data_IF_540206157661
#
_entry.id   IF_540206157661
#
_cell.length_a   1.000
_cell.length_b   1.000
_cell.length_c   1.000
_cell.angle_alpha   90.00
_cell.angle_beta   90.00
_cell.angle_gamma   90.00
#
_symmetry.space_group_name_H-M   'P 1'
#
loop_
_entity.id
_entity.type
_entity.pdbx_description
1 polymer ?
#
# COMPACT_ATOMS: atom_id res chain seq x y z
N UNK A 1 20.87 39.31 8.93
CA UNK A 1 19.64 38.75 9.50
C UNK A 1 18.43 38.70 8.98
N UNK A 2 17.77 37.39 8.65
CA UNK A 2 17.10 37.05 7.68
C UNK A 2 15.82 36.46 8.56
N UNK A 3 14.88 37.23 8.71
CA UNK A 3 13.47 36.81 9.39
C UNK A 3 12.86 35.40 8.97
N UNK A 4 12.48 34.32 9.40
CA UNK A 4 12.00 33.22 9.17
C UNK A 4 10.41 33.41 9.72
N UNK A 5 9.39 33.63 8.42
CA UNK A 5 7.98 33.71 9.41
C UNK A 5 7.61 32.04 8.76
N UNK A 6 7.24 31.64 10.06
CA UNK A 6 6.93 30.67 10.59
C UNK A 6 4.81 30.83 9.84
N UNK A 7 5.02 29.98 8.70
CA UNK A 7 3.13 30.43 8.61
C UNK A 7 2.51 29.07 9.47
N UNK A 8 1.75 29.04 10.10
CA UNK A 8 1.16 27.96 10.75
C UNK A 8 -0.45 27.46 9.67
N UNK A 9 -0.15 27.97 8.61
CA UNK A 9 -1.42 27.78 7.78
C UNK A 9 -0.75 26.41 6.59
N UNK A 10 0.12 26.90 6.15
CA UNK A 10 0.69 25.45 5.75
C UNK A 10 0.50 24.46 6.42
N UNK A 11 -0.57 23.57 6.33
CA UNK A 11 -0.99 22.43 6.49
C UNK A 11 0.43 21.90 5.63
N UNK A 12 1.07 20.78 6.22
CA UNK A 12 1.82 19.88 5.52
C UNK A 12 0.80 19.10 4.48
N UNK A 13 1.47 19.44 3.46
CA UNK A 13 0.45 19.09 2.12
C UNK A 13 1.04 17.51 2.44
N UNK A 14 -0.17 16.98 2.49
CA UNK A 14 0.34 15.14 2.81
C UNK A 14 1.28 14.69 1.73
N UNK A 15 2.27 14.43 2.21
CA UNK A 15 3.62 14.25 1.73
C UNK A 15 3.55 12.55 0.75
N UNK A 16 2.81 12.83 -0.22
CA UNK A 16 2.29 11.36 -1.21
C UNK A 16 1.43 10.95 -0.61
N UNK A 17 0.26 11.85 -0.48
CA UNK A 17 -1.22 10.76 -0.70
C UNK A 17 -1.25 10.58 -2.12
N UNK A 18 -0.87 9.07 -1.86
CA UNK A 18 -1.24 8.74 -3.72
C UNK A 18 -3.07 8.27 -3.48
N UNK A 19 -3.58 8.31 -4.56
CA UNK A 19 -5.30 8.03 -4.52
C UNK A 19 -4.88 6.16 -4.01
N UNK A 20 -5.83 6.29 -2.84
CA UNK A 20 -6.33 4.93 -2.53
C UNK A 20 -6.36 3.73 -3.69
N UNK A 21 -5.75 2.53 -3.34
CA UNK A 21 -5.92 1.29 -4.37
C UNK A 21 -7.55 0.94 -3.82
N UNK A 22 -8.80 0.99 -5.32
CA UNK A 22 -10.00 0.34 -5.02
C UNK A 22 -10.08 -0.79 -5.10
N UNK A 23 -10.84 -1.85 -4.47
CA UNK A 23 -11.48 -3.40 -4.72
C UNK A 23 -10.98 -3.54 -6.04
N UNK A 24 -10.72 -5.03 -6.42
CA UNK A 24 -10.67 -5.41 -7.79
C UNK A 24 -8.99 -4.82 -7.99
N UNK A 25 -8.46 -4.06 -7.36
CA UNK A 25 -7.22 -3.42 -8.25
C UNK A 25 -6.16 -4.45 -8.47
N UNK A 26 -5.40 -4.49 -8.94
CA UNK A 26 -4.15 -6.13 -9.27
C UNK A 26 -2.90 -4.78 -8.77
N UNK A 27 -2.70 -5.67 -7.72
CA UNK A 27 -0.93 -4.59 -6.57
C UNK A 27 -0.19 -5.78 -7.28
N UNK A 28 1.56 -4.82 -6.55
CA UNK A 28 2.49 -6.31 -6.69
C UNK A 28 3.19 -5.31 -5.39
N UNK A 29 3.56 -6.57 -4.57
CA UNK A 29 4.15 -6.38 -3.57
C UNK A 29 5.72 -5.41 -3.43
N UNK A 30 5.98 -4.65 -3.06
CA UNK A 30 7.23 -3.71 -3.21
C UNK A 30 8.55 -4.08 -2.52
N UNK A 31 8.48 -4.77 -1.13
CA UNK A 31 8.71 -5.48 -0.18
C UNK A 31 8.24 -6.88 0.25
N UNK A 32 9.15 -7.88 0.49
CA UNK A 32 8.77 -9.06 1.33
C UNK A 32 7.48 -9.00 2.12
N UNK A 33 6.18 -9.99 2.41
CA UNK A 33 5.40 -9.36 3.43
C UNK A 33 5.45 -11.08 4.16
N UNK A 34 5.43 -11.03 5.31
CA UNK A 34 5.05 -12.36 5.68
C UNK A 34 3.85 -12.33 6.81
N UNK A 35 3.40 -13.68 6.07
CA UNK A 35 1.63 -14.17 6.28
C UNK A 35 1.50 -15.97 7.02
N UNK A 36 0.66 -16.20 7.12
CA UNK A 36 0.80 -17.54 8.12
C UNK A 36 1.27 -18.62 7.22
N UNK A 37 1.01 -18.69 5.73
CA UNK A 37 1.87 -19.43 4.88
C UNK A 37 2.94 -19.29 4.75
N UNK A 38 3.72 -18.36 4.73
CA UNK A 38 5.16 -17.98 4.88
C UNK A 38 5.44 -16.54 4.55
N UNK A 39 6.58 -16.54 3.45
CA UNK A 39 6.89 -15.11 3.08
C UNK A 39 6.72 -15.15 1.44
N UNK A 40 5.90 -14.01 1.21
CA UNK A 40 5.66 -13.38 -0.49
C UNK A 40 6.54 -12.34 -0.32
N UNK A 41 7.38 -12.63 -1.58
CA UNK A 41 8.68 -11.83 -1.74
C UNK A 41 7.97 -10.76 -2.55
N UNK A 42 8.63 -9.51 -2.66
CA UNK A 42 8.78 -8.50 -3.64
C UNK A 42 8.04 -8.91 -5.14
N UNK A 43 7.55 -8.13 -5.45
CA UNK A 43 7.10 -8.57 -6.84
C UNK A 43 5.77 -9.37 -7.05
N UNK A 44 5.57 -10.24 -5.93
CA UNK A 44 4.63 -11.10 -6.06
C UNK A 44 2.73 -10.73 -6.29
N UNK A 45 2.01 -10.90 -6.73
CA UNK A 45 1.11 -10.43 -7.72
C UNK A 45 -0.52 -10.62 -6.76
N UNK A 46 -1.17 -9.67 -6.40
CA UNK A 46 -2.26 -10.00 -6.10
C UNK A 46 -3.50 -9.14 -6.60
N UNK A 47 -4.58 -9.28 -6.03
CA UNK A 47 -5.79 -8.45 -5.97
C UNK A 47 -6.56 -7.95 -4.61
N UNK A 48 -6.59 -6.19 -4.12
CA UNK A 48 -7.43 -6.08 -3.83
C UNK A 48 -8.74 -6.46 -3.33
N UNK A 49 -8.72 -7.39 -2.40
CA UNK A 49 -10.18 -7.78 -1.77
C UNK A 49 -11.51 -6.88 -0.96
N UNK A 50 -10.20 -6.16 -0.52
CA UNK A 50 -11.02 -4.93 0.75
C UNK A 50 -9.89 -3.73 0.95
N UNK A 51 -10.48 -2.94 1.66
CA UNK A 51 -10.06 -1.34 1.59
C UNK A 51 -10.10 -1.01 3.11
N UNK A 52 -9.19 -0.94 3.77
CA UNK A 52 -10.06 -0.36 5.23
C UNK A 52 -9.39 1.18 5.19
N UNK A 53 -10.70 1.56 6.05
CA UNK A 53 -10.68 3.36 6.16
C UNK A 53 -9.87 3.98 5.34
N UNK A 54 -9.91 3.66 4.20
CA UNK A 54 -10.24 4.62 3.12
C UNK A 54 -8.62 4.32 2.36
N UNK A 55 -7.75 3.49 2.81
CA UNK A 55 -6.30 3.02 2.20
C UNK A 55 -5.29 3.25 3.36
N UNK A 56 -5.46 3.08 4.76
CA UNK A 56 -4.90 3.02 5.65
C UNK A 56 -4.34 1.71 5.85
N UNK A 57 -4.85 0.84 5.23
CA UNK A 57 -4.27 -0.51 4.93
C UNK A 57 -5.06 -1.50 3.63
N UNK A 58 -4.73 -2.69 3.33
CA UNK A 58 -5.78 -3.17 2.36
C UNK A 58 -5.70 -5.10 2.59
N UNK A 59 -6.76 -5.30 2.71
CA UNK A 59 -6.75 -6.78 2.23
C UNK A 59 -6.59 -7.50 0.80
N UNK A 60 -5.74 -8.27 0.94
CA UNK A 60 -4.56 -8.55 -0.81
C UNK A 60 -4.80 -10.20 -0.95
N UNK A 61 -5.33 -10.71 -1.94
CA UNK A 61 -5.80 -11.80 -1.87
C UNK A 61 -4.31 -11.87 -3.10
N UNK A 62 -3.51 -13.45 -2.69
CA UNK A 62 -2.27 -13.59 -3.50
C UNK A 62 -2.99 -15.42 -3.91
N UNK A 63 -2.57 -15.60 -4.94
CA UNK A 63 -2.73 -17.34 -5.54
C UNK A 63 -1.23 -17.86 -5.84
N UNK A 64 -0.13 -16.78 -5.97
CA UNK A 64 1.26 -17.51 -6.22
C UNK A 64 2.06 -17.09 -5.49
N UNK A 65 3.37 -17.69 -4.72
CA UNK A 65 3.38 -18.45 -4.41
C UNK A 65 2.70 -19.95 -4.55
N UNK A 66 1.64 -19.38 -3.55
CA UNK A 66 0.68 -20.13 -2.41
C UNK A 66 -0.63 -19.23 -1.91
N UNK A 67 -1.71 -19.36 -1.83
CA UNK A 67 -2.92 -18.94 -1.70
C UNK A 67 -2.90 -18.59 -0.33
N UNK A 68 -3.36 -17.16 -0.35
CA UNK A 68 -3.13 -16.47 1.06
C UNK A 68 -4.28 -15.31 0.73
N UNK A 69 -4.51 -14.76 2.32
CA UNK A 69 -5.08 -13.23 2.10
C UNK A 69 -4.17 -12.82 3.04
N UNK A 70 -3.89 -11.47 2.89
CA UNK A 70 -2.84 -10.79 3.87
C UNK A 70 -3.19 -9.03 4.21
N UNK A 71 -3.20 -9.11 5.28
CA UNK A 71 -3.17 -7.35 5.05
C UNK A 71 -2.14 -6.45 4.99
N UNK A 72 -1.81 -5.45 3.75
CA UNK A 72 -0.61 -4.76 3.71
C UNK A 72 -1.07 -3.87 3.68
N UNK A 73 -0.14 -2.66 4.09
CA UNK A 73 0.18 -1.23 4.21
C UNK A 73 0.24 -0.98 3.03
N UNK A 74 0.06 0.57 2.79
CA UNK A 74 -0.13 1.48 1.56
C UNK A 74 1.45 1.58 0.77
N UNK A 75 2.07 1.50 2.36
CA UNK A 75 3.72 1.70 1.22
C UNK A 75 4.36 0.16 1.05
N UNK A 76 3.62 -0.95 1.42
CA UNK A 76 3.86 -2.57 0.61
C UNK A 76 3.60 -2.98 -0.78
N UNK A 77 3.01 -1.77 -1.16
CA UNK A 77 1.88 -2.19 -2.60
C UNK A 77 1.89 -1.15 -3.32
N UNK A 78 2.11 -1.99 -4.72
CA UNK A 78 2.21 -0.66 -6.30
C UNK A 78 1.03 -1.07 -6.73
N UNK A 79 0.45 -0.56 -8.43
CA UNK A 79 0.06 -1.24 -9.10
C UNK A 79 1.09 -2.06 -9.60
N UNK A 80 -0.31 -3.05 -9.92
CA UNK A 80 0.72 -4.03 -11.08
C UNK A 80 0.73 -3.56 -12.41
N UNK A 81 2.26 -3.80 -13.22
CA UNK A 81 2.06 -3.50 -14.46
C UNK A 81 1.53 -4.55 -14.82
N UNK A 82 0.75 -4.16 -16.64
CA UNK A 82 0.21 -4.89 -16.94
C UNK A 82 0.73 -5.65 -18.04
#
# INVERSE_FOLDING_TARGET
>A
MRRFTWNPQKRPTDAGAHEPFEELTRVALSRPVETEGGVLRAGAMGTVVGVYRGGAAYEVEFVKPFHTVATVMPDAIRHARA
#
